data_IF_635446567379
#
_entry.id   IF_635446567379
#
_cell.length_a   1.000
_cell.length_b   1.000
_cell.length_c   1.000
_cell.angle_alpha   90.00
_cell.angle_beta   90.00
_cell.angle_gamma   90.00
#
_symmetry.space_group_name_H-M   'P 1'
#
loop_
_entity.id
_entity.type
_entity.pdbx_description
1 polymer ?
#
# COMPACT_ATOMS: atom_id res chain seq x y z
N UNK A 1 -21.54 6.57 22.24
CA UNK A 1 -20.19 8.41 22.38
C UNK A 1 -20.46 8.53 23.90
N UNK A 2 -19.82 7.58 24.95
CA UNK A 2 -19.79 8.64 26.60
C UNK A 2 -18.48 9.10 26.61
N UNK A 3 -18.65 10.10 27.28
CA UNK A 3 -17.64 10.78 28.02
C UNK A 3 -16.82 10.53 29.36
N UNK A 4 -15.74 9.77 29.29
CA UNK A 4 -15.22 9.18 30.61
C UNK A 4 -14.64 10.23 31.43
N UNK A 5 -14.96 9.87 32.77
CA UNK A 5 -14.42 10.82 33.58
C UNK A 5 -13.01 10.21 34.29
N UNK A 6 -12.25 11.30 34.95
CA UNK A 6 -10.97 11.24 35.39
C UNK A 6 -11.26 10.03 36.84
N UNK A 7 -10.47 9.47 37.24
CA UNK A 7 -10.15 8.22 38.25
C UNK A 7 -11.27 7.06 37.80
N UNK A 8 -11.93 6.75 36.93
CA UNK A 8 -13.11 5.36 36.84
C UNK A 8 -12.43 4.70 35.58
N UNK A 9 -12.71 3.44 35.95
CA UNK A 9 -12.30 2.21 35.42
C UNK A 9 -13.41 1.86 34.78
N UNK A 10 -13.50 1.79 33.35
CA UNK A 10 -14.06 1.68 32.15
C UNK A 10 -14.05 -0.16 32.02
N UNK A 11 -15.39 -0.63 31.66
CA UNK A 11 -14.95 -1.55 31.19
C UNK A 11 -16.34 -2.51 29.97
N UNK A 12 -15.74 -2.64 28.84
CA UNK A 12 -16.87 -2.86 27.97
C UNK A 12 -17.07 -4.52 27.64
N UNK A 13 -18.17 -5.30 28.08
CA UNK A 13 -18.32 -6.43 27.31
C UNK A 13 -19.71 -6.00 26.23
N UNK A 14 -19.23 -7.07 25.13
CA UNK A 14 -20.23 -7.04 24.01
C UNK A 14 -20.10 -8.76 23.59
N UNK A 15 -21.14 -9.46 23.32
CA UNK A 15 -21.76 -10.89 22.94
C UNK A 15 -21.77 -10.88 21.37
N UNK A 16 -21.51 -9.64 20.78
CA UNK A 16 -21.20 -9.25 19.46
C UNK A 16 -19.44 -8.87 18.76
N UNK A 17 -19.13 -9.09 17.70
CA UNK A 17 -17.78 -7.91 17.76
C UNK A 17 -18.18 -6.36 17.88
N UNK A 18 -17.40 -6.12 18.71
CA UNK A 18 -17.53 -4.67 18.40
C UNK A 18 -15.81 -3.95 18.44
N UNK A 19 -16.11 -2.39 18.09
CA UNK A 19 -15.03 -1.65 17.82
C UNK A 19 -15.22 -0.49 19.14
N UNK A 20 -13.88 -0.51 20.09
CA UNK A 20 -14.05 0.25 20.79
C UNK A 20 -12.74 1.17 20.50
N UNK A 21 -13.29 2.86 20.66
CA UNK A 21 -12.39 3.84 19.88
C UNK A 21 -12.53 4.83 20.90
N UNK A 22 -11.07 5.01 21.31
CA UNK A 22 -10.47 6.17 22.26
C UNK A 22 -10.44 7.51 21.21
N UNK A 23 -10.93 8.56 21.31
CA UNK A 23 -11.06 9.50 20.92
C UNK A 23 -10.41 10.53 21.28
N UNK A 24 -9.57 11.70 21.30
CA UNK A 24 -9.31 13.07 21.50
C UNK A 24 -10.39 13.97 20.95
N UNK A 25 -10.79 15.16 21.49
CA UNK A 25 -11.37 16.13 21.14
C UNK A 25 -10.73 17.20 20.06
N UNK A 26 -11.50 17.26 18.81
CA UNK A 26 -10.67 17.81 17.57
C UNK A 26 -9.33 18.22 18.02
N UNK A 27 -8.66 17.52 16.53
CA UNK A 27 -7.50 18.19 16.69
C UNK A 27 -7.08 18.63 14.97
N UNK A 28 -8.12 18.40 14.43
CA UNK A 28 -8.11 19.11 12.75
C UNK A 28 -9.35 19.48 12.88
N UNK A 29 -9.21 20.99 12.38
CA UNK A 29 -10.60 21.69 11.81
C UNK A 29 -10.31 22.31 10.72
N UNK A 30 -10.99 21.81 9.75
CA UNK A 30 -11.25 22.34 8.28
C UNK A 30 -12.67 23.03 7.51
N UNK A 31 -12.48 23.76 7.29
CA UNK A 31 -14.28 24.55 7.11
C UNK A 31 -14.72 23.48 7.75
N UNK A 32 -15.42 24.26 8.99
CA UNK A 32 -16.11 23.65 10.05
C UNK A 32 -16.02 21.87 10.05
N UNK A 33 -15.30 21.18 9.40
CA UNK A 33 -15.26 19.89 9.55
C UNK A 33 -14.19 19.61 10.83
N UNK A 34 -14.53 18.54 11.80
CA UNK A 34 -13.72 18.18 12.95
C UNK A 34 -12.75 16.70 12.41
N UNK A 35 -11.80 16.52 12.59
CA UNK A 35 -11.16 15.31 12.47
C UNK A 35 -9.94 15.50 13.90
N UNK A 36 -11.41 14.33 14.37
CA UNK A 36 -10.57 13.38 16.07
C UNK A 36 -9.29 12.61 15.61
N UNK A 37 -8.75 12.68 16.78
CA UNK A 37 -7.55 11.23 16.68
C UNK A 37 -8.78 10.39 17.23
N UNK A 38 -8.40 8.98 17.13
CA UNK A 38 -9.20 7.43 17.12
C UNK A 38 -7.76 6.75 17.37
N UNK A 39 -8.15 6.29 18.76
CA UNK A 39 -6.94 5.32 18.84
C UNK A 39 -7.85 3.59 19.07
N UNK A 40 -8.07 3.33 18.03
CA UNK A 40 -9.05 1.97 18.35
C UNK A 40 -7.89 0.81 18.97
N UNK A 41 -9.37 0.33 19.55
CA UNK A 41 -8.67 -1.40 20.65
C UNK A 41 -9.21 -1.91 19.24
N UNK A 42 -7.66 -3.36 19.22
CA UNK A 42 -8.31 -4.22 18.23
C UNK A 42 -8.79 -5.17 19.42
N UNK A 43 -9.19 -6.32 18.61
CA UNK A 43 -9.65 -7.81 19.46
C UNK A 43 -8.39 -8.56 19.57
N UNK A 44 -8.54 -9.24 20.69
CA UNK A 44 -7.27 -10.17 21.09
C UNK A 44 -7.68 -11.30 20.17
N UNK A 45 -6.25 -11.31 19.40
CA UNK A 45 -5.68 -12.43 18.79
C UNK A 45 -5.50 -13.46 19.23
N UNK A 46 -5.61 -14.85 18.59
CA UNK A 46 -4.82 -16.33 19.40
C UNK A 46 -3.35 -16.25 19.00
N UNK A 47 -2.91 -15.11 18.58
CA UNK A 47 -0.74 -15.89 18.56
C UNK A 47 -0.57 -14.06 19.06
N UNK A 48 0.07 -14.38 19.61
CA UNK A 48 1.41 -13.02 20.25
C UNK A 48 1.89 -12.51 19.17
N UNK A 49 1.32 -11.04 19.07
CA UNK A 49 2.24 -9.83 17.89
C UNK A 49 3.35 -9.34 18.78
N UNK A 50 4.37 -9.46 17.86
CA UNK A 50 5.17 -8.12 18.28
C UNK A 50 5.11 -6.75 18.15
N UNK A 51 5.14 -6.02 19.19
CA UNK A 51 5.28 -4.48 18.94
C UNK A 51 6.50 -3.63 18.99
N UNK A 52 6.74 -2.61 18.38
CA UNK A 52 8.19 -1.63 18.03
C UNK A 52 7.86 -0.28 18.88
N UNK A 53 8.47 -0.01 19.85
CA UNK A 53 8.09 1.56 20.06
C UNK A 53 9.15 2.58 19.90
N UNK A 54 9.04 3.15 18.59
CA UNK A 54 9.97 4.72 18.45
C UNK A 54 10.67 5.01 19.79
N UNK A 55 12.20 5.31 19.91
CA UNK A 55 12.31 6.20 21.01
C UNK A 55 12.01 7.94 20.91
N UNK A 56 11.87 8.13 19.46
CA UNK A 56 11.30 9.74 19.01
C UNK A 56 9.87 9.94 19.77
N UNK A 57 9.46 8.64 20.57
CA UNK A 57 8.26 9.19 21.03
C UNK A 57 8.25 9.67 22.63
N UNK A 58 9.37 9.80 22.97
CA UNK A 58 9.89 9.73 24.22
C UNK A 58 11.05 10.90 24.43
N UNK A 59 11.08 11.86 23.32
CA UNK A 59 12.09 13.06 23.72
C UNK A 59 11.44 13.95 25.00
N UNK A 60 12.44 14.06 25.46
CA UNK A 60 12.20 14.88 26.64
C UNK A 60 10.94 14.37 27.70
N UNK A 61 10.65 13.59 28.06
CA UNK A 61 9.52 13.11 28.78
C UNK A 61 9.52 11.47 29.11
N UNK A 62 10.75 10.87 29.43
CA UNK A 62 10.71 9.27 29.38
C UNK A 62 10.03 8.65 30.86
N UNK A 63 10.56 9.62 31.87
CA UNK A 63 9.98 9.08 33.31
C UNK A 63 8.25 9.36 33.33
N UNK A 64 7.27 9.93 32.06
CA UNK A 64 6.12 10.04 32.56
C UNK A 64 5.33 8.88 31.24
N UNK A 65 6.13 8.09 30.46
CA UNK A 65 5.82 7.14 29.49
C UNK A 65 5.78 5.82 30.31
N UNK A 66 4.34 5.18 29.59
CA UNK A 66 3.07 4.22 30.06
C UNK A 66 2.61 2.97 29.23
N UNK A 67 3.06 1.94 29.10
CA UNK A 67 2.17 0.75 28.29
C UNK A 67 0.91 0.20 29.07
N UNK A 68 -0.36 0.59 27.75
CA UNK A 68 -1.33 -0.08 28.58
C UNK A 68 -1.63 -1.56 27.63
N UNK A 69 -1.46 -2.46 27.96
CA UNK A 69 -1.29 -3.52 27.03
C UNK A 69 -2.72 -4.71 27.40
N UNK A 70 -3.48 -5.21 26.39
CA UNK A 70 -4.65 -5.77 26.88
C UNK A 70 -4.51 -7.24 27.61
N UNK A 71 -3.45 -8.09 27.12
CA UNK A 71 -3.56 -9.19 28.12
C UNK A 71 -2.42 -9.12 29.26
N UNK A 72 -2.39 -8.32 29.68
CA UNK A 72 -1.24 -8.05 31.03
C UNK A 72 -1.63 -6.77 32.11
N UNK A 73 -1.39 -7.02 33.76
CA UNK A 73 -1.20 -6.10 34.62
C UNK A 73 -1.14 -4.45 34.09
N UNK A 74 -1.74 -3.59 33.70
CA UNK A 74 -1.62 -2.41 33.40
C UNK A 74 -2.08 -1.42 34.17
N UNK A 75 -1.32 0.09 34.08
CA UNK A 75 0.11 0.61 33.47
C UNK A 75 1.38 0.34 34.07
N UNK A 76 2.06 -0.16 32.51
CA UNK A 76 3.72 -0.65 32.80
C UNK A 76 4.23 0.51 32.65
N UNK A 77 5.54 0.59 33.33
CA UNK A 77 6.53 1.85 33.05
C UNK A 77 7.04 1.83 31.49
N UNK A 78 7.09 2.21 30.79
CA UNK A 78 7.91 2.16 29.52
C UNK A 78 9.03 1.81 29.85
N UNK A 79 10.17 0.72 29.17
CA UNK A 79 11.73 1.02 29.25
C UNK A 79 12.13 1.61 27.62
N UNK A 80 13.07 2.55 27.97
CA UNK A 80 13.67 2.84 26.78
C UNK A 80 14.47 1.74 26.11
N UNK A 81 15.39 0.97 26.91
CA UNK A 81 15.75 -0.07 26.40
C UNK A 81 15.46 -1.29 26.08
N UNK A 82 14.28 -1.45 26.85
CA UNK A 82 13.28 -2.26 26.00
C UNK A 82 12.38 -2.33 25.50
N UNK A 83 12.29 -1.22 23.86
CA UNK A 83 11.17 -0.97 23.43
C UNK A 83 10.02 -1.92 22.42
N UNK A 84 10.59 -3.41 22.27
CA UNK A 84 9.83 -4.29 21.85
C UNK A 84 8.63 -4.80 23.00
N UNK A 85 7.56 -5.19 22.49
CA UNK A 85 6.68 -5.89 23.66
C UNK A 85 6.12 -6.56 22.63
N UNK A 86 5.65 -8.01 23.13
CA UNK A 86 4.86 -9.18 22.60
C UNK A 86 3.44 -9.12 23.22
N UNK A 87 2.23 -8.82 22.57
CA UNK A 87 0.88 -8.96 23.13
C UNK A 87 0.01 -9.83 22.26
N UNK A 88 -1.39 -10.68 23.00
CA UNK A 88 -2.22 -11.12 21.88
C UNK A 88 -3.28 -10.25 21.59
N UNK A 89 -3.25 -8.90 21.70
CA UNK A 89 -4.30 -7.65 21.53
C UNK A 89 -3.62 -6.33 22.00
N UNK A 90 -4.45 -5.27 21.60
CA UNK A 90 -3.66 -3.37 21.32
C UNK A 90 -2.52 -3.52 22.80
N UNK A 91 -1.51 -3.14 22.36
CA UNK A 91 -0.07 -2.15 22.88
C UNK A 91 -0.39 -0.80 22.76
N UNK A 92 -0.81 0.02 24.04
CA UNK A 92 -0.98 1.64 23.62
C UNK A 92 -0.48 1.96 24.56
N UNK A 93 0.61 3.24 23.62
CA UNK A 93 1.97 3.94 24.44
C UNK A 93 1.11 5.35 24.85
N UNK A 94 0.80 5.27 26.00
CA UNK A 94 0.53 6.47 27.15
C UNK A 94 1.69 7.12 27.74
N UNK A 95 1.62 8.58 27.50
CA UNK A 95 2.27 9.49 28.54
C UNK A 95 1.11 11.19 28.28
N UNK A 96 1.47 12.12 29.01
CA UNK A 96 0.55 13.25 29.14
C UNK A 96 0.44 14.28 27.54
N UNK A 97 -1.05 14.01 27.28
CA UNK A 97 -0.71 14.24 26.48
C UNK A 97 -1.25 13.26 25.22
N UNK A 98 -0.36 12.42 25.04
CA UNK A 98 -0.50 11.28 23.87
C UNK A 98 -1.12 9.75 24.03
N UNK A 99 -1.92 9.44 23.77
CA UNK A 99 -2.65 7.81 23.91
C UNK A 99 -2.19 7.18 22.43
N UNK A 100 -1.51 6.76 22.01
CA UNK A 100 -1.33 6.04 21.00
C UNK A 100 -1.01 4.66 20.59
N UNK A 101 -1.91 4.19 19.68
CA UNK A 101 -1.83 2.92 19.48
C UNK A 101 -0.13 2.63 18.85
N UNK A 102 0.23 1.15 19.41
CA UNK A 102 1.15 1.50 18.66
C UNK A 102 0.67 0.35 17.67
N UNK A 103 1.08 -0.32 16.22
CA UNK A 103 0.63 -0.94 15.14
C UNK A 103 1.77 -2.20 15.39
N UNK A 104 1.15 -3.44 14.94
CA UNK A 104 1.95 -4.47 15.40
C UNK A 104 2.42 -4.85 13.58
N UNK A 105 3.75 -5.73 13.92
CA UNK A 105 4.24 -6.15 12.96
C UNK A 105 4.56 -6.04 11.77
N UNK A 106 3.25 -7.25 11.67
CA UNK A 106 2.18 -7.95 10.90
C UNK A 106 1.42 -6.72 10.08
N UNK A 107 1.18 -5.54 10.72
CA UNK A 107 0.32 -4.86 10.21
C UNK A 107 1.06 -3.66 9.42
N UNK A 108 2.51 -3.69 9.31
CA UNK A 108 2.86 -2.83 9.02
C UNK A 108 2.58 -3.00 7.46
N UNK A 109 2.41 -1.69 6.53
CA UNK A 109 1.95 -1.33 5.16
C UNK A 109 3.06 -0.55 4.45
N UNK A 110 2.81 -0.46 3.72
CA UNK A 110 4.02 0.31 2.49
C UNK A 110 3.72 1.49 1.90
N UNK A 111 2.38 2.33 2.24
CA UNK A 111 2.00 3.20 1.79
C UNK A 111 1.30 4.01 2.85
N UNK A 112 1.40 5.55 2.88
CA UNK A 112 0.58 6.24 4.31
C UNK A 112 1.05 7.63 3.50
N UNK A 113 -0.52 8.26 4.28
CA UNK A 113 -0.67 9.48 3.60
C UNK A 113 -0.69 10.48 5.36
N UNK A 114 -0.28 11.31 5.35
CA UNK A 114 -0.52 12.18 5.96
C UNK A 114 -0.05 13.70 5.98
N UNK A 115 -1.81 14.55 5.93
CA UNK A 115 -2.30 16.01 5.47
C UNK A 115 -2.13 16.79 6.97
N UNK A 116 -1.56 18.05 6.83
CA UNK A 116 -1.24 18.93 7.64
C UNK A 116 -1.69 20.20 7.11
N UNK A 117 -2.42 21.17 8.05
CA UNK A 117 -2.69 22.58 7.42
C UNK A 117 -1.30 23.40 8.15
N UNK A 118 -0.20 23.80 7.35
CA UNK A 118 0.82 24.57 7.98
C UNK A 118 0.34 25.76 8.50
N UNK A 119 -0.84 26.45 7.99
CA UNK A 119 -1.34 27.78 8.46
C UNK A 119 -1.70 28.00 9.49
N UNK A 120 -2.46 26.71 10.36
CA UNK A 120 -2.74 26.75 11.87
C UNK A 120 -1.84 27.31 13.06
N UNK A 121 -2.12 28.23 13.53
CA UNK A 121 -1.15 28.11 14.86
C UNK A 121 -1.58 27.90 15.92
N UNK A 122 -2.58 26.78 16.26
CA UNK A 122 -2.75 25.95 17.03
C UNK A 122 -1.64 24.89 17.05
N UNK A 123 -1.26 24.08 16.01
CA UNK A 123 -0.77 22.71 16.22
C UNK A 123 1.28 23.19 15.21
N UNK A 124 2.31 22.44 16.05
CA UNK A 124 2.91 23.39 15.67
C UNK A 124 3.80 21.96 15.89
N UNK A 125 5.42 22.04 15.31
CA UNK A 125 6.20 21.15 14.95
C UNK A 125 6.04 19.55 15.00
N UNK A 126 4.93 19.31 13.70
CA UNK A 126 4.24 18.35 13.06
C UNK A 126 5.15 17.46 12.68
N UNK A 127 5.22 16.33 12.78
CA UNK A 127 6.36 15.13 12.50
C UNK A 127 5.77 14.20 11.97
N UNK A 128 6.55 13.16 10.94
CA UNK A 128 6.28 11.72 10.64
C UNK A 128 7.23 11.09 11.58
N UNK A 129 6.90 10.10 11.63
CA UNK A 129 8.10 9.09 12.68
C UNK A 129 7.78 7.88 12.06
N UNK A 130 8.93 7.58 11.10
CA UNK A 130 8.64 5.87 10.40
C UNK A 130 9.94 4.98 10.91
N UNK A 131 8.87 3.95 10.71
CA UNK A 131 9.93 2.60 11.68
C UNK A 131 9.75 1.48 10.29
N UNK A 132 10.97 1.24 10.11
CA UNK A 132 11.49 0.35 9.06
C UNK A 132 12.50 -0.83 9.25
N UNK A 133 12.42 -1.73 8.97
CA UNK A 133 13.66 -3.02 9.19
C UNK A 133 14.85 -1.99 8.22
N UNK A 134 15.95 -2.43 9.04
CA UNK A 134 17.17 -1.76 8.99
C UNK A 134 18.02 -1.75 7.26
N UNK A 135 17.76 -3.16 7.13
CA UNK A 135 18.29 -3.32 5.42
C UNK A 135 17.04 -2.99 4.44
N UNK A 136 16.56 -1.99 5.10
CA UNK A 136 15.61 -1.23 3.28
C UNK A 136 15.67 0.21 4.27
N UNK A 137 16.03 0.62 5.36
CA UNK A 137 15.67 1.86 5.56
C UNK A 137 16.44 2.80 4.30
N UNK A 138 17.05 2.50 3.05
CA UNK A 138 17.42 3.24 2.01
C UNK A 138 16.20 3.29 1.06
N UNK A 139 15.59 2.75 1.52
CA UNK A 139 14.64 2.34 0.14
C UNK A 139 12.86 3.04 0.38
N UNK A 140 13.40 4.48 1.30
CA UNK A 140 12.02 5.08 1.68
C UNK A 140 12.16 6.56 1.04
N UNK A 141 10.60 6.97 0.96
CA UNK A 141 10.16 7.86 -0.07
C UNK A 141 9.28 8.93 0.77
N UNK A 142 9.53 10.07 0.77
CA UNK A 142 8.36 10.86 0.87
C UNK A 142 8.17 11.45 -0.56
N UNK A 143 6.40 11.41 -1.14
CA UNK A 143 6.77 11.42 -2.73
C UNK A 143 7.30 10.61 -3.67
N UNK A 144 8.49 11.86 -4.00
CA UNK A 144 9.39 11.07 -5.11
C UNK A 144 10.95 11.46 -4.55
N UNK A 145 10.73 12.32 -3.02
CA UNK A 145 11.94 12.39 -2.23
C UNK A 145 12.91 11.22 -1.62
N UNK A 146 13.92 10.86 -1.88
CA UNK A 146 14.17 9.24 -1.05
C UNK A 146 14.75 10.48 0.44
N UNK A 147 14.23 9.82 1.46
CA UNK A 147 14.66 10.08 2.83
C UNK A 147 16.50 9.22 3.31
N UNK A 148 16.87 8.85 2.21
CA UNK A 148 18.42 8.36 2.70
C UNK A 148 19.23 9.48 3.03
N UNK A 149 20.04 9.18 3.95
CA UNK A 149 21.36 10.30 3.99
C UNK A 149 20.65 11.00 5.36
N UNK A 150 19.85 10.76 6.06
CA UNK A 150 19.92 11.73 7.84
C UNK A 150 19.79 10.12 8.44
N UNK A 151 20.39 10.47 10.03
CA UNK A 151 20.30 9.57 10.58
C UNK A 151 19.04 8.60 11.11
N UNK A 152 19.24 7.71 11.27
CA UNK A 152 18.34 6.89 11.48
C UNK A 152 18.51 6.36 13.43
N UNK A 153 17.75 6.21 14.41
CA UNK A 153 17.71 5.95 15.14
C UNK A 153 17.95 4.29 15.17
N UNK A 154 18.16 3.45 16.25
CA UNK A 154 17.94 1.72 16.57
C UNK A 154 17.26 1.61 17.55
N UNK A 155 15.81 0.90 17.16
CA UNK A 155 15.33 0.42 18.50
C UNK A 155 15.54 -0.45 18.76
N UNK A 156 16.59 0.13 20.02
CA UNK A 156 17.24 -1.23 20.57
C UNK A 156 16.43 -2.23 21.14
N UNK A 157 17.08 -3.93 20.61
CA UNK A 157 17.16 -5.31 20.79
C UNK A 157 16.30 -5.67 19.44
N UNK A 158 15.77 -4.67 18.28
CA UNK A 158 15.45 -5.71 16.97
C UNK A 158 15.94 -5.11 16.10
N UNK A 159 15.32 -5.74 14.86
CA UNK A 159 16.11 -5.41 13.33
C UNK A 159 15.48 -4.46 12.84
N UNK A 160 14.89 -3.20 13.75
CA UNK A 160 14.44 -2.51 12.93
C UNK A 160 14.74 -0.33 13.57
N UNK A 161 14.66 0.68 12.67
CA UNK A 161 15.66 1.60 12.65
C UNK A 161 14.54 2.78 12.79
N UNK A 162 14.11 3.51 13.41
CA UNK A 162 12.96 5.09 13.35
C UNK A 162 13.73 6.23 12.55
N UNK A 163 13.06 6.91 12.15
CA UNK A 163 13.27 8.27 11.69
C UNK A 163 12.63 9.48 11.68
N UNK A 164 12.27 10.48 12.31
CA UNK A 164 11.73 11.57 12.35
C UNK A 164 11.57 12.47 10.84
N UNK A 165 10.49 12.86 10.57
CA UNK A 165 10.47 13.36 9.50
C UNK A 165 9.92 14.93 9.66
N UNK A 166 10.35 16.17 9.66
CA UNK A 166 9.63 17.38 10.25
C UNK A 166 8.91 17.28 8.81
N UNK A 167 7.06 17.63 8.96
CA UNK A 167 6.40 17.97 7.66
C UNK A 167 6.02 19.23 7.70
N UNK A 168 6.02 19.68 6.57
CA UNK A 168 6.01 21.64 5.92
C UNK A 168 5.08 21.81 5.18
N UNK A 169 5.01 20.41 4.40
CA UNK A 169 3.95 20.43 2.98
C UNK A 169 2.00 20.00 3.62
N UNK A 170 1.12 20.19 2.91
CA UNK A 170 -0.01 20.34 2.94
C UNK A 170 -0.21 18.50 2.94
N UNK A 171 0.56 18.14 1.87
CA UNK A 171 0.37 16.25 1.71
C UNK A 171 1.46 15.73 1.83
N UNK A 172 1.76 14.79 2.40
CA UNK A 172 2.99 14.13 2.58
C UNK A 172 2.52 12.16 2.42
N UNK A 173 3.50 11.72 1.33
CA UNK A 173 3.02 10.49 1.06
C UNK A 173 4.45 9.82 1.29
N UNK A 174 4.25 8.76 2.52
CA UNK A 174 5.24 8.05 2.73
C UNK A 174 5.46 7.01 2.19
N UNK A 175 6.05 6.21 1.54
CA UNK A 175 5.96 4.87 0.77
C UNK A 175 7.53 3.64 0.78
N UNK A 176 7.73 2.73 0.98
CA UNK A 176 8.36 2.02 0.66
C UNK A 176 7.90 0.67 -0.23
N UNK A 177 9.34 -0.37 -0.99
CA UNK A 177 9.00 -1.43 -1.42
C UNK A 177 8.97 -2.06 -0.21
N UNK A 178 9.13 -2.19 0.69
CA UNK A 178 8.85 -3.12 2.33
C UNK A 178 8.26 -2.51 3.08
N UNK A 179 7.40 -3.52 3.97
CA UNK A 179 6.76 -2.93 4.64
C UNK A 179 7.44 -2.15 6.17
N UNK A 180 6.38 -1.36 6.20
CA UNK A 180 6.73 0.08 7.63
C UNK A 180 6.22 0.35 8.08
N UNK A 181 6.09 1.40 9.03
CA UNK A 181 4.89 1.85 9.96
C UNK A 181 5.03 3.45 9.73
N UNK A 182 4.40 3.84 10.11
CA UNK A 182 4.39 5.67 10.14
C UNK A 182 4.10 6.30 10.78
N UNK A 183 3.67 7.06 11.80
CA UNK A 183 3.23 8.00 13.14
C UNK A 183 2.96 9.28 12.20
N UNK A 184 1.99 10.08 12.74
CA UNK A 184 1.49 11.21 12.90
C UNK A 184 1.66 11.89 14.53
N UNK A 185 2.65 12.75 14.42
CA UNK A 185 2.83 13.52 15.79
C UNK A 185 2.83 14.39 15.76
N UNK A 186 2.57 15.55 16.98
CA UNK A 186 2.54 17.31 16.42
C UNK A 186 2.36 17.55 18.06
N UNK A 187 2.52 18.97 18.25
CA UNK A 187 2.29 19.92 19.36
C UNK A 187 0.87 20.82 19.59
N UNK A 188 0.43 20.35 20.46
CA UNK A 188 -0.40 22.06 20.81
C UNK A 188 -0.21 22.68 21.61
N UNK A 189 0.62 24.29 22.14
CA UNK A 189 1.34 24.40 23.15
C UNK A 189 2.30 22.95 23.95
N UNK A 190 2.61 22.86 24.80
CA UNK A 190 3.29 21.70 25.57
C UNK A 190 3.11 20.16 25.39
N UNK A 191 1.51 20.25 25.06
CA UNK A 191 0.82 18.90 24.91
C UNK A 191 1.16 18.35 23.57
N UNK A 192 1.76 16.91 23.70
CA UNK A 192 1.77 16.35 22.12
C UNK A 192 0.58 15.54 21.88
N UNK A 193 0.49 15.49 20.91
CA UNK A 193 -0.32 14.93 19.73
C UNK A 193 0.01 13.35 19.02
N UNK A 194 -0.43 12.23 18.87
CA UNK A 194 -0.36 11.64 17.49
C UNK A 194 -1.50 10.71 16.93
N UNK A 195 -1.51 10.42 16.21
CA UNK A 195 -2.06 8.75 15.71
C UNK A 195 -1.22 7.91 14.86
N UNK A 196 -1.13 6.74 14.50
CA UNK A 196 -1.30 5.56 13.33
C UNK A 196 -1.51 6.21 12.22
N UNK A 197 -0.39 7.13 10.66
CA UNK A 197 -0.97 7.19 10.07
C UNK A 197 -1.67 6.67 9.10
N UNK A 198 -2.68 6.64 8.22
CA UNK A 198 -3.63 6.36 7.55
C UNK A 198 -3.01 5.69 6.70
N UNK A 199 -3.05 4.24 6.40
CA UNK A 199 -2.88 3.40 5.45
C UNK A 199 -3.45 3.89 4.01
N UNK A 200 -2.61 3.72 3.23
CA UNK A 200 -3.16 4.38 1.68
C UNK A 200 -3.58 2.24 1.01
N UNK A 201 -2.22 1.71 0.75
CA UNK A 201 -2.10 0.84 0.73
C UNK A 201 -1.38 -0.47 1.61
N UNK A 202 -1.33 -1.33 1.65
CA UNK A 202 -0.56 -2.67 2.14
C UNK A 202 0.55 -2.85 0.42
N UNK A 203 0.26 -3.02 -0.12
CA UNK A 203 1.33 -3.14 -1.62
C UNK A 203 1.33 -1.94 -2.56
N UNK A 204 2.65 -2.12 -2.83
CA UNK A 204 3.14 -0.47 -3.31
C UNK A 204 3.75 -1.11 -4.63
N UNK A 205 3.95 -0.23 -6.07
CA UNK A 205 4.95 -0.17 -7.19
C UNK A 205 5.99 0.08 -7.05
N UNK A 206 7.09 -0.35 -7.35
CA UNK A 206 8.41 0.50 -7.95
C UNK A 206 8.07 1.91 -8.20
N UNK A 207 7.12 1.82 -8.50
CA UNK A 207 7.16 3.62 -8.85
C UNK A 207 6.66 4.40 -7.86
N UNK A 208 6.03 4.32 -6.60
CA UNK A 208 5.55 5.11 -5.71
C UNK A 208 3.96 3.75 -5.03
N UNK A 209 3.72 4.82 -4.43
CA UNK A 209 1.89 3.99 -3.70
C UNK A 209 1.29 3.69 -4.60
N UNK A 210 0.34 2.28 -4.62
CA UNK A 210 -0.44 1.95 -5.54
C UNK A 210 -1.74 2.28 -4.43
N UNK A 211 -3.12 3.14 -5.26
CA UNK A 211 -3.97 3.51 -4.63
C UNK A 211 -4.99 2.52 -5.21
N UNK A 212 -4.72 2.16 -6.32
CA UNK A 212 -5.65 0.72 -6.93
C UNK A 212 -4.87 0.03 -7.56
N UNK A 213 -4.82 -1.31 -6.69
CA UNK A 213 -3.65 -1.98 -7.42
C UNK A 213 -3.96 -2.72 -8.52
N UNK A 214 -2.86 -3.00 -9.73
CA UNK A 214 -3.10 -3.63 -10.96
C UNK A 214 -3.67 -5.02 -10.59
N UNK A 215 -5.08 -4.96 -12.01
CA UNK A 215 -5.79 -5.59 -11.97
C UNK A 215 -5.15 -6.93 -13.54
N UNK A 216 -5.01 -8.07 -13.22
CA UNK A 216 -4.95 -8.92 -14.34
C UNK A 216 -5.76 -10.37 -13.94
N UNK A 217 -6.31 -10.27 -15.45
CA UNK A 217 -7.65 -11.56 -15.46
C UNK A 217 -7.67 -12.36 -16.52
N UNK A 218 -7.48 -13.54 -16.79
CA UNK A 218 -7.34 -14.32 -17.81
C UNK A 218 -8.99 -15.02 -17.84
N UNK A 219 -9.50 -14.71 -19.24
CA UNK A 219 -11.29 -14.94 -19.43
C UNK A 219 -10.95 -16.99 -19.26
N UNK A 220 -12.49 -17.22 -19.19
CA UNK A 220 -12.57 -18.45 -18.70
C UNK A 220 -13.35 -19.19 -20.14
N UNK A 221 -13.49 -17.92 -21.00
CA UNK A 221 -14.35 -18.51 -22.20
C UNK A 221 -13.70 -18.45 -23.23
N UNK A 222 -13.36 -19.06 -24.36
CA UNK A 222 -12.44 -18.88 -25.37
C UNK A 222 -13.41 -18.49 -26.81
N UNK A 223 -13.32 -17.11 -27.37
CA UNK A 223 -13.94 -16.51 -27.99
C UNK A 223 -13.56 -15.66 -29.13
N UNK A 224 -13.60 -14.77 -30.08
CA UNK A 224 -12.92 -14.01 -31.00
C UNK A 224 -12.67 -12.55 -30.21
N UNK A 225 -11.62 -12.41 -30.68
CA UNK A 225 -10.91 -11.04 -30.56
C UNK A 225 -11.81 -9.73 -30.34
N UNK A 226 -12.70 -9.58 -30.86
CA UNK A 226 -13.30 -8.31 -31.02
C UNK A 226 -14.70 -9.35 -29.86
N UNK A 227 -14.92 -10.06 -29.41
CA UNK A 227 -15.78 -10.57 -28.29
C UNK A 227 -14.98 -10.73 -27.07
N UNK A 228 -13.40 -10.63 -26.81
CA UNK A 228 -12.53 -10.45 -26.06
C UNK A 228 -12.37 -9.38 -25.37
N UNK A 229 -12.57 -8.31 -26.14
CA UNK A 229 -12.73 -6.67 -25.93
C UNK A 229 -14.13 -6.35 -25.14
N UNK A 230 -15.41 -6.53 -25.10
CA UNK A 230 -15.78 -6.64 -25.05
C UNK A 230 -16.09 -7.53 -23.26
N UNK A 231 -16.11 -8.64 -23.38
CA UNK A 231 -15.89 -9.36 -22.62
C UNK A 231 -14.80 -8.81 -21.18
N UNK A 232 -13.63 -7.89 -21.58
CA UNK A 232 -12.52 -7.25 -20.54
C UNK A 232 -13.85 -5.90 -19.72
N UNK A 233 -14.49 -5.28 -21.09
CA UNK A 233 -15.08 -4.06 -20.72
C UNK A 233 -16.11 -4.73 -19.44
N UNK A 234 -17.00 -5.89 -20.12
CA UNK A 234 -17.66 -5.90 -18.75
C UNK A 234 -17.44 -6.00 -17.41
N UNK A 235 -16.25 -6.71 -17.52
CA UNK A 235 -15.28 -6.55 -16.14
C UNK A 235 -14.97 -5.23 -15.38
N UNK A 236 -14.82 -4.20 -16.54
CA UNK A 236 -14.66 -2.87 -15.64
C UNK A 236 -12.87 -2.79 -16.65
N UNK A 237 -12.18 -3.22 -16.85
CA UNK A 237 -11.06 -4.15 -17.50
C UNK A 237 -11.11 -3.82 -19.38
N UNK A 238 -9.97 -3.60 -19.43
CA UNK A 238 -9.25 -2.76 -21.24
C UNK A 238 -8.81 -4.95 -21.26
N UNK A 239 -8.63 -4.86 -22.71
CA UNK A 239 -8.29 -6.29 -23.21
C UNK A 239 -6.48 -5.82 -23.33
N UNK A 240 -5.90 -6.61 -22.21
CA UNK A 240 -4.13 -6.29 -22.36
C UNK A 240 -3.43 -5.52 -23.08
N UNK A 241 -3.06 -4.11 -23.15
CA UNK A 241 -2.38 -4.40 -24.66
C UNK A 241 -1.16 -2.90 -23.87
N UNK A 242 -0.60 -3.36 -23.18
CA UNK A 242 0.80 -3.09 -22.16
C UNK A 242 2.28 -3.48 -23.00
N UNK A 243 3.55 -2.90 -23.25
CA UNK A 243 4.32 -3.29 -24.16
C UNK A 243 4.83 -4.39 -24.03
N UNK A 244 6.18 -4.86 -24.79
CA UNK A 244 6.45 -6.03 -25.16
C UNK A 244 7.19 -6.07 -23.89
N UNK A 245 8.11 -5.44 -23.12
CA UNK A 245 8.57 -5.80 -22.36
C UNK A 245 7.83 -6.42 -20.98
N UNK A 246 7.02 -5.19 -21.22
CA UNK A 246 6.05 -5.51 -19.83
C UNK A 246 5.33 -6.48 -19.99
N UNK A 247 4.88 -7.06 -20.59
CA UNK A 247 4.17 -8.54 -21.23
C UNK A 247 4.64 -9.53 -20.82
N UNK A 248 6.11 -9.55 -21.39
CA UNK A 248 7.38 -11.12 -21.31
C UNK A 248 7.30 -10.80 -19.38
N UNK A 249 7.47 -10.13 -19.00
CA UNK A 249 7.82 -9.60 -17.72
C UNK A 249 6.32 -10.84 -16.77
N UNK A 250 5.50 -10.21 -17.34
CA UNK A 250 3.73 -10.65 -16.66
C UNK A 250 3.67 -12.42 -17.06
N UNK A 251 4.23 -12.79 -18.29
CA UNK A 251 4.00 -14.18 -18.79
C UNK A 251 3.90 -15.04 -17.76
N UNK A 252 5.39 -15.28 -17.04
CA UNK A 252 5.42 -16.40 -16.24
C UNK A 252 4.87 -16.88 -15.34
N UNK A 253 4.57 -15.35 -14.72
CA UNK A 253 3.43 -15.82 -13.39
C UNK A 253 2.12 -16.04 -14.13
N UNK A 254 1.30 -16.30 -15.60
CA UNK A 254 -0.02 -16.12 -16.41
C UNK A 254 0.54 -17.70 -16.65
N UNK A 255 1.58 -18.27 -17.08
CA UNK A 255 1.95 -19.88 -17.40
C UNK A 255 1.91 -20.66 -16.04
N UNK A 256 1.97 -19.83 -15.01
CA UNK A 256 2.06 -20.52 -13.21
C UNK A 256 0.68 -20.46 -13.16
N UNK A 257 -0.34 -19.18 -13.27
CA UNK A 257 -1.49 -19.67 -13.00
C UNK A 257 -2.32 -21.01 -13.37
N UNK A 258 -2.13 -20.77 -15.16
CA UNK A 258 -2.68 -21.91 -15.00
C UNK A 258 -1.80 -22.69 -16.74
N UNK A 259 -1.29 -23.85 -16.61
CA UNK A 259 0.28 -24.19 -17.35
C UNK A 259 -0.32 -24.94 -18.44
N UNK A 260 -1.76 -25.32 -18.69
CA UNK A 260 -2.33 -25.60 -19.49
C UNK A 260 -2.87 -24.55 -20.21
N UNK A 261 -2.72 -23.58 -20.26
CA UNK A 261 -3.42 -22.67 -21.28
C UNK A 261 -2.27 -21.97 -22.27
N UNK A 262 -2.13 -22.52 -23.65
CA UNK A 262 -1.08 -22.02 -24.39
C UNK A 262 -0.76 -20.66 -24.99
N UNK A 263 -2.13 -19.74 -24.65
CA UNK A 263 -2.17 -18.52 -25.61
C UNK A 263 -3.48 -17.99 -25.34
N UNK A 264 -2.97 -16.73 -25.53
CA UNK A 264 -4.63 -15.91 -24.96
C UNK A 264 -4.45 -14.36 -25.85
N UNK A 265 -5.51 -14.18 -26.26
CA UNK A 265 -5.77 -12.78 -26.67
C UNK A 265 -5.36 -11.32 -26.18
N UNK A 266 -4.17 -10.60 -26.80
CA UNK A 266 -4.03 -9.18 -26.42
C UNK A 266 -4.75 -8.01 -27.32
N UNK A 267 -4.60 -6.72 -26.88
CA UNK A 267 -4.88 -5.82 -27.17
C UNK A 267 -4.39 -4.98 -28.63
N UNK A 268 -3.96 -5.65 -28.96
CA UNK A 268 -3.22 -5.31 -30.43
C UNK A 268 -4.26 -5.80 -31.49
N UNK A 269 -4.23 -4.63 -32.80
CA UNK A 269 -4.50 -5.17 -33.97
C UNK A 269 -3.77 -4.33 -35.60
N UNK A 270 -3.79 -5.02 -36.63
CA UNK A 270 -3.25 -4.98 -37.44
C UNK A 270 -4.29 -4.14 -38.34
N UNK A 271 -3.51 -2.72 -39.43
CA UNK A 271 -4.64 -1.87 -40.14
C UNK A 271 -4.42 -2.97 -40.84
N UNK A 272 -5.40 -2.97 -41.85
CA UNK A 272 -5.55 -3.86 -43.06
C UNK A 272 -5.08 -2.58 -44.38
N UNK A 273 -4.96 -1.41 -44.17
CA UNK A 273 -4.57 -0.61 -45.14
C UNK A 273 -3.33 -0.05 -45.17
N UNK A 274 -2.14 -0.53 -43.87
CA UNK A 274 -1.27 0.07 -44.13
C UNK A 274 0.11 -0.80 -43.47
N UNK A 275 -0.93 -2.12 -42.95
CA UNK A 275 0.09 -3.37 -42.43
C UNK A 275 0.81 -2.92 -41.10
N UNK A 276 0.45 -1.50 -40.58
CA UNK A 276 0.80 -1.35 -39.25
C UNK A 276 0.21 -1.85 -37.57
N UNK A 277 0.69 -2.02 -36.95
CA UNK A 277 0.45 -2.55 -35.94
C UNK A 277 -0.33 -1.45 -34.84
N UNK A 278 -1.55 -1.45 -33.96
CA UNK A 278 -2.00 -0.28 -32.90
C UNK A 278 -2.63 -1.22 -31.57
N UNK A 279 -2.08 -0.27 -30.83
CA UNK A 279 -3.36 -0.27 -29.59
C UNK A 279 -4.58 -0.31 -29.71
N UNK A 280 -5.91 -0.40 -28.72
CA UNK A 280 -7.07 -0.02 -29.20
C UNK A 280 -7.25 1.07 -28.89
N UNK A 281 -6.67 1.85 -28.35
CA UNK A 281 -6.73 3.71 -28.11
C UNK A 281 -6.11 4.06 -29.29
N UNK A 282 -5.71 3.62 -30.67
CA UNK A 282 -4.97 3.90 -31.97
C UNK A 282 -3.90 4.24 -31.42
N UNK A 283 -2.86 4.65 -30.23
CA UNK A 283 -1.44 4.51 -30.12
C UNK A 283 -0.59 3.71 -30.97
N UNK A 284 0.24 4.36 -31.52
CA UNK A 284 1.52 3.62 -31.96
C UNK A 284 2.42 2.44 -30.81
N UNK A 285 2.13 1.44 -31.21
CA UNK A 285 3.58 0.46 -30.70
C UNK A 285 4.76 0.48 -30.77
N UNK A 286 5.26 0.90 -29.57
CA UNK A 286 6.96 1.34 -28.88
C UNK A 286 7.79 0.39 -29.22
N UNK A 287 7.34 -0.69 -28.61
CA UNK A 287 7.96 -2.01 -28.36
C UNK A 287 7.26 -3.09 -28.28
N UNK A 288 7.73 -4.47 -28.84
CA UNK A 288 6.92 -5.04 -29.38
C UNK A 288 7.61 -6.90 -28.97
N UNK A 289 6.58 -7.42 -28.46
CA UNK A 289 7.78 -8.87 -28.36
C UNK A 289 7.12 -10.58 -29.56
N UNK A 290 7.33 -9.72 -30.17
CA UNK A 290 6.88 -11.21 -31.70
C UNK A 290 7.66 -12.05 -31.60
N UNK A 291 7.59 -13.97 -32.20
CA UNK A 291 7.75 -14.49 -31.60
C UNK A 291 8.79 -15.03 -33.03
N UNK A 292 9.04 -16.06 -32.89
CA UNK A 292 10.52 -16.44 -34.48
C UNK A 292 9.38 -15.81 -35.70
N UNK A 293 9.64 -15.59 -36.32
CA UNK A 293 8.74 -15.48 -37.80
C UNK A 293 7.55 -15.06 -37.68
N UNK A 294 7.50 -13.87 -36.40
CA UNK A 294 6.41 -13.00 -36.49
C UNK A 294 6.82 -11.77 -36.26
N UNK A 295 5.77 -10.73 -36.76
CA UNK A 295 4.19 -11.39 -37.90
C UNK A 295 4.59 -11.70 -38.92
N UNK A 296 3.63 -12.19 -39.42
CA UNK A 296 3.65 -12.87 -40.78
C UNK A 296 3.18 -11.45 -41.93
N UNK A 297 3.04 -12.19 -42.92
CA UNK A 297 2.31 -11.12 -44.41
C UNK A 297 0.47 -10.59 -43.81
N UNK A 298 0.53 -9.27 -44.19
CA UNK A 298 -0.90 -8.63 -43.44
C UNK A 298 -1.64 -9.86 -43.73
N UNK A 299 -1.48 -10.89 -45.22
CA UNK A 299 -3.03 -12.09 -44.66
C UNK A 299 -2.65 -13.35 -44.20
N UNK A 300 -2.10 -13.07 -43.13
CA UNK A 300 -1.76 -14.65 -41.82
C UNK A 300 -2.65 -14.29 -41.10
N UNK A 301 -2.31 -12.63 -40.47
CA UNK A 301 -3.65 -12.55 -39.37
C UNK A 301 -3.85 -10.99 -38.79
N UNK A 302 -4.88 -10.53 -38.46
CA UNK A 302 -4.62 -9.31 -37.92
C UNK A 302 -5.13 -8.67 -36.60
N UNK A 303 -4.71 -9.55 -36.02
CA UNK A 303 -5.04 -10.04 -34.17
C UNK A 303 -3.64 -10.29 -33.56
N UNK A 304 -3.46 -9.73 -32.60
CA UNK A 304 -1.93 -10.44 -31.96
C UNK A 304 -2.66 -11.45 -30.55
N UNK A 305 -1.90 -12.58 -30.61
CA UNK A 305 -1.73 -13.50 -29.23
C UNK A 305 -0.66 -13.48 -28.78
N UNK A 306 -0.45 -13.38 -27.13
CA UNK A 306 0.36 -14.01 -26.49
C UNK A 306 0.55 -15.01 -26.33
N UNK A 307 1.71 -15.62 -26.85
CA UNK A 307 1.82 -17.40 -26.34
C UNK A 307 2.54 -17.30 -24.96
N UNK A 308 1.57 -18.23 -23.67
CA UNK A 308 1.66 -18.91 -22.79
C UNK A 308 3.15 -19.41 -22.25
N UNK A 309 3.33 -20.30 -23.56
CA UNK A 309 4.84 -21.22 -23.46
C UNK A 309 6.09 -20.59 -23.39
N UNK A 310 6.89 -21.00 -22.64
CA UNK A 310 7.89 -20.92 -21.92
C UNK A 310 8.99 -21.33 -23.33
N UNK A 311 8.57 -22.43 -24.06
CA UNK A 311 9.92 -22.61 -24.64
C UNK A 311 9.51 -21.57 -26.24
N UNK A 312 9.03 -20.56 -26.29
CA UNK A 312 8.50 -19.52 -27.21
C UNK A 312 8.43 -18.30 -26.82
N UNK A 313 9.40 -18.36 -25.67
CA UNK A 313 9.86 -17.07 -25.07
C UNK A 313 8.85 -16.06 -24.45
N UNK A 314 7.51 -16.67 -24.74
CA UNK A 314 5.92 -15.70 -24.51
C UNK A 314 5.90 -15.13 -25.76
N UNK A 315 6.48 -15.03 -26.81
CA UNK A 315 6.10 -14.24 -28.05
C UNK A 315 5.17 -13.96 -28.28
N UNK A 316 4.65 -13.39 -29.13
CA UNK A 316 3.23 -13.01 -29.66
C UNK A 316 3.43 -13.29 -31.37
N UNK A 317 2.20 -13.54 -31.88
CA UNK A 317 1.79 -14.18 -32.94
C UNK A 317 0.60 -12.99 -33.65
N UNK A 318 0.92 -12.79 -35.15
CA UNK A 318 -0.33 -12.30 -35.62
C UNK A 318 -1.78 -13.73 -36.00
N UNK A 319 -3.22 -13.73 -35.80
CA UNK A 319 -3.90 -14.75 -35.83
C UNK A 319 -4.68 -13.88 -36.33
N UNK A 320 -6.00 -14.84 -36.86
CA UNK A 320 -7.60 -14.55 -37.32
C UNK A 320 -8.22 -14.47 -36.34
N UNK A 321 -8.81 -12.57 -36.07
CA UNK A 321 -9.31 -12.14 -35.11
C UNK A 321 -10.49 -13.34 -34.61
N UNK A 322 -11.27 -14.66 -35.54
CA UNK A 322 -12.65 -15.38 -35.73
C UNK A 322 -11.56 -16.70 -34.46
N UNK A 323 -10.55 -16.94 -34.75
CA UNK A 323 -9.84 -18.11 -33.96
C UNK A 323 -10.46 -17.93 -32.35
N UNK A 324 -10.75 -19.42 -31.82
CA UNK A 324 -11.38 -19.02 -30.54
C UNK A 324 -9.88 -19.34 -29.15
N UNK A 325 -9.81 -18.28 -28.72
CA UNK A 325 -9.14 -18.18 -27.87
C UNK A 325 -9.44 -17.55 -26.77
N UNK A 326 -9.26 -17.74 -25.51
CA UNK A 326 -9.31 -16.38 -23.73
C UNK A 326 -8.86 -15.39 -23.60
N UNK A 327 -9.51 -14.09 -23.88
CA UNK A 327 -8.78 -12.61 -23.16
C UNK A 327 -7.96 -12.60 -22.01
N UNK A 328 -6.63 -12.01 -22.38
CA UNK A 328 -6.04 -11.38 -21.11
C UNK A 328 -6.66 -9.87 -20.69
N UNK A 329 -7.48 -9.78 -19.94
CA UNK A 329 -7.83 -8.66 -19.10
C UNK A 329 -7.24 -8.24 -18.25
N UNK A 330 -6.93 -6.72 -18.33
CA UNK A 330 -6.09 -5.79 -18.00
C UNK A 330 -6.14 -4.36 -17.07
N UNK A 331 -6.23 -4.14 -15.95
CA UNK A 331 -6.27 -2.73 -15.88
C UNK A 331 -4.87 -2.11 -15.17
N UNK A 332 -4.35 -1.02 -15.49
CA UNK A 332 -2.99 -0.65 -14.95
C UNK A 332 -3.37 0.00 -13.28
N UNK A 333 -2.26 0.00 -12.66
CA UNK A 333 -2.71 0.27 -11.04
C UNK A 333 -2.38 1.90 -10.85
N UNK A 334 -3.47 2.30 -10.29
CA UNK A 334 -3.64 3.98 -10.43
C UNK A 334 -2.58 4.70 -9.01
N UNK A 335 -1.51 4.74 -9.37
CA UNK A 335 -0.59 5.27 -8.35
C UNK A 335 -0.22 6.46 -7.84
N UNK A 336 -0.07 6.98 -6.89
CA UNK A 336 0.07 8.89 -5.89
C UNK A 336 1.52 9.19 -6.59
N UNK A 337 1.29 9.82 -6.95
CA UNK A 337 3.00 10.30 -7.81
C UNK A 337 3.29 11.84 -7.01
N UNK A 338 2.33 12.64 -6.73
CA UNK A 338 2.25 14.25 -6.73
C UNK A 338 2.88 14.56 -5.48
#
# INVERSE_FOLDING_TARGET
MFWMSKDVTYEVEASEPVSVLFGHPCTTVFNCTCGMLVTPLDPVSQTKLNFFIPPDFTTNGEDEASLLIADQGSPLPYDPNRPAVKSVGSVVFHRPGLLLNIIPEEDFATCFRINIYPKKPKFTNTKAVLVVHKDHKDLVYNRRVPLSGQEWNDIKTTHYVSKTVTLTEWNNVFWSPKAMMVYHIGYQGTIMFGNPAPIISKYTSLKGCVMTPEVVDIGDVAMGWRESIQYCKNLGLDLASMDGTEMRFLAPKLHAMNETLMQVWIGFRRSSLTGEWYRLNKTKIENTHWGEGEPGEPEAGQCAMMSLDPDKDFGWSDESCCTAAVPLCYKDPLVFLN
#
